data_IF_580117226632
#
_entry.id   IF_580117226632
#
_cell.length_a   1.000
_cell.length_b   1.000
_cell.length_c   1.000
_cell.angle_alpha   90.00
_cell.angle_beta   90.00
_cell.angle_gamma   90.00
#
_symmetry.space_group_name_H-M   'P 1'
#
loop_
_entity.id
_entity.type
_entity.pdbx_description
1 polymer ?
#
# COMPACT_ATOMS: atom_id res chain seq x y z
N UNK A 1 14.68 98.48 -29.47
CA UNK A 1 14.72 97.87 -30.29
C UNK A 1 15.60 96.28 -29.41
N UNK A 2 15.76 96.19 -28.51
CA UNK A 2 16.05 94.93 -27.77
C UNK A 2 14.60 93.79 -27.25
N UNK A 3 13.23 94.27 -27.04
CA UNK A 3 11.78 93.86 -26.53
C UNK A 3 11.69 93.04 -28.04
N UNK A 4 11.46 93.34 -28.73
CA UNK A 4 11.10 92.12 -29.88
C UNK A 4 11.85 91.33 -30.26
N UNK A 5 13.17 91.41 -29.87
CA UNK A 5 14.22 90.01 -30.32
C UNK A 5 13.99 88.69 -28.76
N UNK A 6 13.13 89.42 -28.16
CA UNK A 6 13.18 88.16 -26.78
C UNK A 6 12.22 87.72 -26.87
N UNK A 7 10.89 88.61 -27.68
CA UNK A 7 9.51 87.76 -27.64
C UNK A 7 9.58 86.79 -29.09
N UNK A 8 10.21 87.09 -30.11
CA UNK A 8 10.57 86.36 -31.00
C UNK A 8 11.66 84.96 -30.51
N UNK A 9 12.54 84.92 -30.32
CA UNK A 9 13.20 83.84 -29.12
C UNK A 9 12.18 82.98 -28.11
N UNK A 10 11.49 83.34 -27.36
CA UNK A 10 10.57 82.66 -26.62
C UNK A 10 9.47 81.97 -27.35
N UNK A 11 9.19 82.34 -28.35
CA UNK A 11 7.95 82.07 -29.26
C UNK A 11 8.58 80.64 -30.56
N UNK A 12 9.91 80.89 -30.77
CA UNK A 12 10.80 80.11 -31.61
C UNK A 12 11.02 78.71 -30.73
N UNK A 13 11.47 79.00 -29.08
CA UNK A 13 11.55 78.15 -28.26
C UNK A 13 10.29 76.88 -27.76
N UNK A 14 9.34 77.71 -28.28
CA UNK A 14 8.10 77.28 -27.36
C UNK A 14 7.26 76.58 -28.86
N UNK A 15 7.79 76.31 -29.73
CA UNK A 15 7.20 75.92 -31.18
C UNK A 15 8.38 74.62 -30.96
N UNK A 16 9.96 75.12 -31.06
CA UNK A 16 10.42 74.03 -31.18
C UNK A 16 10.20 72.95 -30.19
N UNK A 17 9.58 73.17 -28.84
CA UNK A 17 9.54 72.69 -27.53
C UNK A 17 8.20 71.15 -27.84
N UNK A 18 6.53 72.17 -28.55
CA UNK A 18 5.99 71.54 -29.26
C UNK A 18 6.15 70.04 -30.39
N UNK A 19 7.07 71.05 -31.03
CA UNK A 19 7.47 69.96 -32.47
C UNK A 19 8.09 68.41 -32.04
N UNK A 20 8.44 68.99 -30.82
CA UNK A 20 9.86 67.73 -30.42
C UNK A 20 9.10 66.70 -29.69
N UNK A 21 7.72 67.56 -28.46
CA UNK A 21 6.72 66.56 -28.22
C UNK A 21 6.01 66.43 -29.19
N UNK A 22 5.86 66.05 -30.12
CA UNK A 22 4.71 65.50 -31.39
C UNK A 22 6.02 64.83 -32.14
N UNK A 23 7.42 64.70 -32.03
CA UNK A 23 8.22 64.06 -32.39
C UNK A 23 7.95 62.55 -31.33
N UNK A 24 8.39 63.18 -30.00
CA UNK A 24 8.25 61.86 -29.21
C UNK A 24 7.08 61.13 -29.20
N UNK A 25 5.65 61.92 -28.85
CA UNK A 25 4.52 60.63 -29.05
C UNK A 25 4.54 59.99 -30.38
N UNK A 26 5.08 60.68 -32.01
CA UNK A 26 4.97 59.49 -33.01
C UNK A 26 5.96 58.56 -32.61
N UNK A 27 7.40 58.96 -32.20
CA UNK A 27 8.23 57.49 -32.07
C UNK A 27 7.71 56.74 -30.75
N UNK A 28 6.83 56.55 -29.84
CA UNK A 28 6.25 56.28 -28.50
C UNK A 28 4.99 55.26 -29.43
N UNK A 29 4.15 55.58 -29.86
CA UNK A 29 2.76 54.83 -30.60
C UNK A 29 4.24 53.93 -31.90
N UNK A 30 5.02 54.75 -32.61
CA UNK A 30 6.10 53.84 -33.78
C UNK A 30 6.07 52.64 -32.38
N UNK A 31 6.82 53.02 -31.89
CA UNK A 31 7.64 51.66 -31.09
C UNK A 31 6.66 50.70 -30.60
N UNK A 32 5.38 51.23 -29.90
CA UNK A 32 4.22 50.34 -29.27
C UNK A 32 3.76 49.42 -30.52
N UNK A 33 3.47 49.81 -32.02
CA UNK A 33 2.81 49.34 -33.32
C UNK A 33 3.95 48.03 -32.79
N UNK A 34 5.32 48.28 -33.35
CA UNK A 34 6.16 47.79 -33.43
C UNK A 34 6.59 46.45 -32.49
N UNK A 35 5.87 47.22 -31.09
CA UNK A 35 5.23 45.86 -29.93
C UNK A 35 4.70 44.57 -30.48
N UNK A 36 3.57 45.24 -30.98
CA UNK A 36 2.23 44.83 -31.02
C UNK A 36 1.97 43.53 -31.99
N UNK A 37 3.20 44.34 -33.37
CA UNK A 37 3.54 43.10 -34.67
C UNK A 37 4.03 42.01 -33.94
N UNK A 38 5.46 42.24 -33.50
CA UNK A 38 6.25 41.45 -32.73
C UNK A 38 5.63 40.49 -31.97
N UNK A 39 4.59 40.86 -30.79
CA UNK A 39 3.40 39.72 -30.58
C UNK A 39 2.91 38.85 -31.36
N UNK A 40 2.28 39.73 -32.34
CA UNK A 40 1.16 38.94 -33.11
C UNK A 40 1.96 37.88 -34.15
N UNK A 41 3.11 38.41 -34.58
CA UNK A 41 3.98 37.01 -35.97
C UNK A 41 4.89 36.48 -34.64
N UNK A 42 5.72 36.76 -33.75
CA UNK A 42 6.17 35.72 -33.12
C UNK A 42 5.94 34.95 -31.87
N UNK A 43 5.54 36.43 -31.45
CA UNK A 43 4.73 35.55 -29.77
C UNK A 43 3.38 34.73 -29.76
N UNK A 44 2.47 34.94 -30.68
CA UNK A 44 1.39 33.74 -31.12
C UNK A 44 1.70 33.04 -31.38
N UNK A 45 2.47 32.38 -32.60
CA UNK A 45 2.77 31.85 -33.02
C UNK A 45 3.54 30.44 -32.24
N UNK A 46 4.56 31.35 -31.63
CA UNK A 46 5.51 30.63 -30.64
C UNK A 46 4.52 30.03 -29.33
N UNK A 47 4.06 30.89 -28.72
CA UNK A 47 2.51 30.10 -27.74
C UNK A 47 1.85 28.97 -28.30
N UNK A 48 1.51 28.96 -29.35
CA UNK A 48 0.85 27.95 -29.91
C UNK A 48 2.17 26.78 -30.00
N UNK A 49 2.97 27.21 -30.74
CA UNK A 49 3.90 25.85 -30.56
C UNK A 49 4.70 25.27 -29.19
N UNK A 50 4.39 26.09 -28.66
CA UNK A 50 4.90 25.73 -26.80
C UNK A 50 4.01 25.47 -26.29
N UNK A 51 2.75 25.90 -26.48
CA UNK A 51 1.47 24.65 -25.88
C UNK A 51 1.29 23.91 -26.70
N UNK A 52 1.14 23.19 -28.03
CA UNK A 52 1.25 22.37 -28.87
C UNK A 52 1.53 21.20 -27.93
N UNK A 53 0.12 20.77 -26.84
CA UNK A 53 0.41 18.99 -26.26
C UNK A 53 0.48 18.35 -27.44
N UNK A 54 1.49 17.87 -27.50
CA UNK A 54 1.35 16.68 -28.47
C UNK A 54 0.71 15.23 -28.36
N UNK A 55 -0.47 15.10 -29.26
CA UNK A 55 -1.56 13.95 -28.66
C UNK A 55 -1.33 12.90 -29.84
N UNK A 56 -0.40 12.19 -29.49
CA UNK A 56 -0.31 10.23 -30.01
C UNK A 56 -1.91 9.81 -30.52
N UNK A 57 -1.89 9.28 -31.56
CA UNK A 57 -2.97 9.29 -32.26
C UNK A 57 -3.39 7.37 -31.17
N UNK A 58 -4.12 7.59 -30.35
CA UNK A 58 -4.54 6.28 -29.46
C UNK A 58 -5.14 5.63 -30.88
N UNK A 59 -4.80 3.86 -30.64
CA UNK A 59 -5.88 3.13 -31.19
C UNK A 59 -6.82 2.46 -30.50
N UNK A 60 -8.03 3.92 -30.75
CA UNK A 60 -9.66 3.72 -30.31
C UNK A 60 -10.16 2.06 -30.33
N UNK A 61 -9.85 1.68 -31.88
CA UNK A 61 -10.28 0.40 -31.90
C UNK A 61 -9.98 -0.89 -31.08
N UNK A 62 -8.85 -0.81 -30.76
CA UNK A 62 -8.10 -1.53 -29.79
C UNK A 62 -8.37 -1.50 -28.61
N UNK A 63 -8.37 -0.45 -28.02
CA UNK A 63 -9.25 0.17 -26.68
C UNK A 63 -10.22 -0.46 -26.19
N UNK A 64 -11.70 -0.14 -27.28
CA UNK A 64 -13.01 -0.24 -27.47
C UNK A 64 -13.19 -1.79 -27.21
N UNK A 65 -11.63 -3.08 -27.87
CA UNK A 65 -11.96 -4.17 -27.78
C UNK A 65 -11.92 -4.65 -26.57
N UNK A 66 -10.78 -3.71 -25.79
CA UNK A 66 -10.54 -4.09 -24.85
C UNK A 66 -11.53 -3.99 -23.48
N UNK A 67 -12.19 -5.55 -22.92
CA UNK A 67 -13.17 -5.26 -22.21
C UNK A 67 -12.31 -6.10 -20.80
N UNK A 68 -12.15 -5.43 -20.04
CA UNK A 68 -12.08 -5.17 -18.69
C UNK A 68 -12.19 -6.75 -17.83
N UNK A 69 -13.34 -7.23 -18.46
CA UNK A 69 -13.89 -8.43 -17.87
C UNK A 69 -13.09 -9.64 -18.34
N UNK A 70 -12.46 -9.73 -19.40
CA UNK A 70 -11.40 -10.94 -20.56
C UNK A 70 -10.39 -11.32 -19.69
N UNK A 71 -9.91 -10.79 -18.46
CA UNK A 71 -9.13 -11.12 -18.11
C UNK A 71 -9.52 -12.76 -16.87
N UNK A 72 -8.89 -13.81 -17.60
CA UNK A 72 -8.98 -15.15 -17.54
C UNK A 72 -7.37 -15.12 -16.52
N UNK A 73 -7.37 -15.68 -15.20
CA UNK A 73 -6.19 -16.26 -14.42
C UNK A 73 -6.57 -18.08 -14.15
N UNK A 74 -5.84 -18.40 -14.28
CA UNK A 74 -5.88 -19.79 -14.64
C UNK A 74 -5.21 -20.64 -13.56
N UNK A 75 -5.07 -21.66 -12.60
CA UNK A 75 -4.57 -22.20 -11.55
C UNK A 75 -5.12 -23.47 -11.66
N UNK A 76 -4.03 -24.56 -10.91
CA UNK A 76 -4.25 -25.81 -11.10
C UNK A 76 -4.57 -26.34 -9.61
N UNK A 77 -4.93 -26.95 -9.05
CA UNK A 77 -4.91 -27.63 -7.67
C UNK A 77 -4.81 -29.31 -7.73
N UNK A 78 -3.95 -29.72 -7.15
CA UNK A 78 -3.39 -30.70 -7.29
C UNK A 78 -3.90 -31.33 -5.73
N UNK A 79 -4.55 -32.62 -6.12
CA UNK A 79 -4.95 -33.19 -4.97
C UNK A 79 -4.27 -34.30 -4.70
N UNK A 80 -4.01 -34.97 -3.93
CA UNK A 80 -3.88 -36.60 -3.41
C UNK A 80 -4.50 -36.73 -2.02
N UNK A 81 -4.89 -37.98 -1.92
CA UNK A 81 -5.38 -38.58 -1.26
C UNK A 81 -5.18 -40.06 -1.01
N UNK A 82 -5.69 -40.62 0.24
CA UNK A 82 -5.42 -42.33 0.15
C UNK A 82 -5.52 -43.25 -0.34
N UNK A 83 -7.09 -42.80 -1.75
CA UNK A 83 -7.31 -43.71 -2.52
C UNK A 83 -7.40 -42.95 -3.65
N UNK A 84 -7.44 -43.08 -5.18
CA UNK A 84 -8.34 -42.66 -6.19
C UNK A 84 -9.46 -42.51 -6.19
N UNK A 85 -10.56 -43.46 -5.71
CA UNK A 85 -11.96 -42.81 -5.37
C UNK A 85 -11.86 -41.60 -4.87
N UNK A 86 -11.18 -41.50 -3.10
CA UNK A 86 -11.49 -40.43 -2.55
C UNK A 86 -10.73 -38.93 -3.18
N UNK A 87 -9.33 -39.39 -3.89
CA UNK A 87 -8.84 -38.18 -4.50
C UNK A 87 -10.28 -37.53 -5.57
N UNK A 88 -10.26 -38.52 -6.45
CA UNK A 88 -11.78 -38.31 -7.25
C UNK A 88 -13.10 -37.95 -6.58
N UNK A 89 -13.35 -38.19 -4.80
CA UNK A 89 -14.60 -37.53 -4.39
C UNK A 89 -13.95 -35.59 -4.11
N UNK A 90 -12.83 -35.94 -3.58
CA UNK A 90 -12.45 -34.54 -3.31
C UNK A 90 -12.41 -33.57 -4.54
N UNK A 91 -11.70 -33.83 -5.48
CA UNK A 91 -11.72 -33.39 -6.70
C UNK A 91 -13.09 -32.85 -6.89
N UNK A 92 -14.22 -33.65 -7.15
CA UNK A 92 -15.88 -33.40 -8.08
C UNK A 92 -16.22 -32.02 -6.38
N UNK A 93 -15.97 -32.33 -5.47
CA UNK A 93 -16.43 -31.48 -4.75
C UNK A 93 -15.67 -29.96 -4.61
N UNK A 94 -14.73 -30.09 -4.85
CA UNK A 94 -13.67 -28.87 -4.86
C UNK A 94 -14.46 -27.80 -6.41
N UNK A 95 -14.42 -28.70 -7.58
CA UNK A 95 -15.24 -28.65 -8.64
C UNK A 95 -16.34 -27.70 -8.22
N UNK A 96 -17.24 -28.44 -7.34
CA UNK A 96 -18.65 -27.64 -7.32
C UNK A 96 -18.86 -26.98 -6.02
N UNK A 97 -17.73 -26.54 -5.52
CA UNK A 97 -18.05 -25.32 -4.02
C UNK A 97 -17.10 -23.87 -5.16
N UNK A 98 -15.95 -24.47 -5.95
CA UNK A 98 -15.17 -23.46 -6.42
C UNK A 98 -16.14 -22.68 -7.81
N UNK A 99 -16.87 -22.28 -7.53
CA UNK A 99 -17.88 -21.87 -8.97
C UNK A 99 -16.69 -21.23 -9.70
N UNK A 100 -16.63 -21.61 -11.03
CA UNK A 100 -16.00 -20.49 -11.92
C UNK A 100 -16.39 -19.27 -11.77
N UNK A 101 -15.14 -18.20 -11.57
CA UNK A 101 -15.65 -16.92 -11.70
C UNK A 101 -15.26 -16.53 -12.96
N UNK A 102 -16.17 -15.20 -13.56
CA UNK A 102 -14.93 -14.57 -14.66
C UNK A 102 -13.79 -14.74 -15.01
N UNK A 103 -13.23 -14.29 -13.68
CA UNK A 103 -11.85 -13.62 -13.32
C UNK A 103 -11.12 -14.91 -13.47
N UNK A 104 -11.29 -16.17 -12.17
CA UNK A 104 -10.17 -17.16 -11.63
C UNK A 104 -11.20 -18.24 -12.17
N UNK A 105 -10.29 -19.42 -12.89
CA UNK A 105 -10.43 -20.94 -13.17
C UNK A 105 -9.66 -21.64 -12.17
N UNK A 106 -10.07 -22.69 -12.40
CA UNK A 106 -9.43 -23.58 -10.87
C UNK A 106 -9.45 -24.58 -11.69
N UNK A 107 -8.66 -25.74 -11.77
CA UNK A 107 -8.65 -26.75 -12.90
C UNK A 107 -7.98 -27.89 -11.12
N UNK A 108 -8.97 -28.21 -10.39
CA UNK A 108 -8.86 -29.41 -9.68
C UNK A 108 -8.27 -30.78 -10.59
N UNK A 109 -7.11 -31.05 -10.49
CA UNK A 109 -6.56 -32.42 -10.84
C UNK A 109 -5.80 -33.78 -10.15
N UNK A 110 -5.95 -34.71 -10.11
CA UNK A 110 -5.30 -35.60 -9.33
C UNK A 110 -3.73 -35.79 -9.09
N UNK A 111 -3.06 -35.88 -8.46
CA UNK A 111 -1.36 -35.80 -8.24
C UNK A 111 -1.35 -37.35 -7.76
N UNK A 112 -0.23 -38.09 -8.80
CA UNK A 112 -0.06 -39.43 -8.32
C UNK A 112 1.12 -39.04 -7.63
N UNK A 113 0.91 -39.54 -6.36
CA UNK A 113 2.22 -39.69 -5.21
C UNK A 113 2.72 -41.69 -5.53
N UNK A 114 3.43 -41.99 -5.28
CA UNK A 114 3.65 -43.48 -4.57
C UNK A 114 3.75 -42.88 -3.14
N UNK A 115 2.35 -43.74 -2.59
CA UNK A 115 1.82 -43.29 -1.37
C UNK A 115 2.20 -44.75 -0.17
N UNK A 116 3.11 -45.12 -0.49
CA UNK A 116 3.51 -46.28 1.18
C UNK A 116 4.34 -45.53 1.51
N UNK A 117 3.91 -45.03 2.68
CA UNK A 117 4.36 -44.35 4.22
C UNK A 117 4.80 -43.22 4.01
N UNK A 118 3.61 -42.08 3.60
CA UNK A 118 3.91 -40.45 3.84
C UNK A 118 3.31 -39.69 5.28
N UNK A 119 4.50 -39.72 5.83
CA UNK A 119 3.97 -39.04 7.12
C UNK A 119 4.21 -37.59 6.64
N UNK A 120 4.35 -35.92 7.27
CA UNK A 120 3.56 -35.22 7.31
C UNK A 120 5.13 -34.75 7.50
N UNK A 121 6.29 -35.05 8.48
CA UNK A 121 7.65 -34.86 8.32
C UNK A 121 8.42 -35.09 6.92
N UNK A 122 8.15 -36.46 6.32
CA UNK A 122 8.66 -36.97 5.35
C UNK A 122 8.33 -36.26 3.91
N UNK A 123 7.24 -35.35 3.66
CA UNK A 123 6.89 -34.60 2.96
C UNK A 123 7.39 -33.07 3.04
N UNK A 124 7.49 -32.72 4.28
CA UNK A 124 7.95 -31.54 4.54
C UNK A 124 9.53 -31.12 4.45
N UNK A 125 10.34 -32.58 4.58
CA UNK A 125 11.75 -33.09 4.13
C UNK A 125 12.26 -32.92 2.79
N UNK A 126 11.38 -33.37 2.13
CA UNK A 126 11.85 -33.55 0.81
C UNK A 126 10.65 -32.23 -0.10
N UNK A 127 10.08 -31.68 -0.10
CA UNK A 127 8.40 -30.76 -0.03
C UNK A 127 9.24 -29.98 -1.68
N UNK A 128 10.39 -29.49 -1.94
CA UNK A 128 10.60 -28.83 -3.02
C UNK A 128 10.93 -29.63 -4.15
N UNK A 129 10.37 -30.83 -3.90
CA UNK A 129 10.42 -31.89 -5.15
C UNK A 129 9.12 -31.79 -5.70
N UNK A 130 7.97 -31.17 -5.04
CA UNK A 130 6.60 -31.81 -5.40
C UNK A 130 5.85 -30.29 -5.31
N UNK A 131 6.52 -28.97 -4.81
CA UNK A 131 5.98 -27.65 -4.85
C UNK A 131 5.84 -27.35 -6.34
N UNK A 132 4.91 -26.70 -6.86
CA UNK A 132 4.61 -26.29 -7.97
C UNK A 132 5.50 -25.22 -8.29
N UNK A 133 5.86 -25.58 -10.01
CA UNK A 133 7.04 -25.02 -10.65
C UNK A 133 5.99 -23.93 -10.96
N UNK A 134 4.86 -23.40 -11.35
CA UNK A 134 4.08 -22.35 -12.09
C UNK A 134 3.19 -21.80 -10.31
N UNK A 135 3.41 -20.49 -10.29
CA UNK A 135 3.14 -19.63 -9.71
C UNK A 135 1.43 -19.57 -9.52
N UNK A 136 1.02 -19.74 -7.97
CA UNK A 136 -0.52 -20.06 -8.09
C UNK A 136 -1.24 -21.35 -8.25
N UNK A 137 -0.34 -22.36 -8.27
CA UNK A 137 -0.91 -23.30 -8.22
C UNK A 137 -0.85 -24.28 -6.66
N UNK A 138 -1.68 -24.77 -6.44
CA UNK A 138 -1.46 -25.71 -4.98
C UNK A 138 -1.38 -27.21 -5.15
N UNK A 139 -1.48 -27.13 -3.63
CA UNK A 139 -1.12 -29.29 -3.72
C UNK A 139 -2.37 -29.30 -2.47
N UNK A 140 -3.03 -30.22 -2.58
CA UNK A 140 -3.60 -30.24 -1.26
C UNK A 140 -3.36 -31.83 -1.30
N UNK A 141 -2.92 -32.77 0.45
CA UNK A 141 -1.85 -33.78 0.48
C UNK A 141 -3.04 -34.63 1.59
N UNK A 142 -3.51 -35.56 1.51
CA UNK A 142 -3.76 -36.44 2.89
C UNK A 142 -2.67 -36.77 3.25
N UNK A 143 -2.58 -36.50 4.97
CA UNK A 143 -1.74 -37.53 5.17
C UNK A 143 -2.28 -38.18 6.56
N UNK A 144 -1.73 -39.15 7.19
CA UNK A 144 -2.15 -39.92 8.13
C UNK A 144 -2.74 -39.83 9.22
N UNK A 145 -2.01 -38.75 9.63
CA UNK A 145 -2.01 -37.68 10.89
C UNK A 145 -1.61 -36.29 11.12
N UNK A 146 -2.26 -35.58 11.56
CA UNK A 146 -1.96 -34.30 12.17
C UNK A 146 -1.79 -33.75 13.13
N UNK A 147 -0.83 -33.00 13.82
CA UNK A 147 -0.67 -32.58 15.00
C UNK A 147 -1.82 -31.68 15.39
N UNK A 148 -2.87 -31.75 16.20
CA UNK A 148 -3.89 -30.73 16.95
C UNK A 148 -4.37 -30.02 15.71
N UNK A 149 -4.93 -30.45 14.96
CA UNK A 149 -5.64 -30.14 13.47
C UNK A 149 -6.42 -31.15 12.63
N UNK A 150 -7.50 -30.74 12.02
CA UNK A 150 -7.60 -31.61 10.79
C UNK A 150 -7.50 -31.01 9.42
N UNK A 151 -6.23 -29.91 9.76
CA UNK A 151 -6.35 -29.10 8.39
C UNK A 151 -5.34 -28.00 9.21
N UNK A 152 -4.39 -28.48 7.91
CA UNK A 152 -2.52 -27.12 8.21
C UNK A 152 -2.44 -26.69 6.84
N UNK A 153 -2.39 -25.44 6.81
CA UNK A 153 -1.89 -24.65 5.97
C UNK A 153 -0.22 -24.04 6.08
N UNK A 154 0.42 -24.72 5.15
CA UNK A 154 1.94 -24.55 5.12
C UNK A 154 2.14 -23.08 4.54
N UNK A 155 3.86 -22.59 5.08
CA UNK A 155 3.83 -21.36 4.49
C UNK A 155 4.79 -21.16 2.93
N UNK A 156 4.12 -22.82 2.14
CA UNK A 156 4.67 -23.27 1.25
C UNK A 156 2.71 -23.32 0.28
N UNK A 157 2.99 -23.84 -1.09
CA UNK A 157 1.75 -23.73 -1.69
C UNK A 157 0.95 -25.30 -1.31
N UNK A 158 1.17 -25.64 -0.32
CA UNK A 158 0.78 -27.38 0.02
C UNK A 158 -0.35 -27.11 1.08
N UNK A 159 -1.35 -27.77 1.31
CA UNK A 159 -2.08 -27.75 2.40
C UNK A 159 -2.34 -29.20 3.05
N UNK A 160 -2.09 -29.52 4.16
CA UNK A 160 -1.77 -31.01 4.31
C UNK A 160 -3.47 -31.06 5.05
N UNK A 161 -4.40 -32.23 4.87
CA UNK A 161 -5.45 -32.54 5.40
C UNK A 161 -5.54 -34.07 6.08
N UNK A 162 -6.41 -34.32 6.94
CA UNK A 162 -6.26 -35.79 8.34
C UNK A 162 -7.66 -36.31 7.16
N UNK A 163 -7.11 -37.59 7.31
CA UNK A 163 -8.62 -38.56 6.79
C UNK A 163 -10.17 -38.08 7.33
N UNK A 164 -10.27 -37.76 8.51
CA UNK A 164 -11.14 -37.44 8.77
C UNK A 164 -11.53 -35.93 8.76
N UNK A 165 -10.86 -35.06 8.28
CA UNK A 165 -10.94 -33.84 7.48
C UNK A 165 -12.27 -33.66 6.37
N UNK A 166 -12.80 -32.68 6.88
CA UNK A 166 -14.61 -32.40 6.18
C UNK A 166 -13.92 -31.51 4.86
N UNK A 167 -14.11 -32.03 3.85
CA UNK A 167 -13.64 -31.77 2.45
C UNK A 167 -14.88 -30.43 1.71
N UNK A 168 -15.77 -30.11 2.58
CA UNK A 168 -16.73 -29.04 2.01
C UNK A 168 -16.24 -27.89 3.10
N UNK A 169 -15.65 -28.49 4.53
CA UNK A 169 -14.81 -27.25 5.34
C UNK A 169 -13.44 -26.97 4.71
N UNK A 170 -12.71 -27.78 4.09
CA UNK A 170 -11.72 -27.70 3.13
C UNK A 170 -12.00 -26.74 2.01
N UNK A 171 -12.91 -27.28 0.86
CA UNK A 171 -13.52 -26.01 -0.31
C UNK A 171 -13.37 -24.75 -0.14
N UNK A 172 -14.09 -24.67 1.08
CA UNK A 172 -14.80 -23.46 1.80
C UNK A 172 -13.05 -22.40 2.11
N UNK A 173 -12.21 -22.95 2.55
CA UNK A 173 -11.17 -22.51 3.33
C UNK A 173 -10.60 -22.29 2.23
N UNK A 174 -10.07 -23.03 1.61
CA UNK A 174 -9.75 -22.87 -0.16
C UNK A 174 -9.99 -21.64 -0.76
N UNK A 175 -11.14 -21.70 -0.68
CA UNK A 175 -12.09 -20.61 -1.56
C UNK A 175 -11.97 -19.18 -0.34
N UNK A 176 -12.34 -19.02 0.32
CA UNK A 176 -12.14 -18.08 1.45
C UNK A 176 -10.44 -17.62 1.51
N UNK A 177 -9.77 -18.35 2.10
CA UNK A 177 -8.24 -18.10 2.47
C UNK A 177 -7.10 -18.07 1.73
N UNK A 178 -7.46 -18.91 0.37
CA UNK A 178 -6.41 -19.16 -0.54
C UNK A 178 -6.04 -18.46 -1.44
N UNK A 179 -7.78 -18.37 -2.26
CA UNK A 179 -8.19 -17.96 -3.74
C UNK A 179 -8.33 -16.55 -3.56
N UNK A 180 -8.97 -16.26 -2.12
CA UNK A 180 -9.51 -15.00 -1.81
C UNK A 180 -10.64 -14.55 -2.96
N UNK A 181 -11.66 -15.05 -3.26
CA UNK A 181 -12.29 -14.88 -4.73
C UNK A 181 -13.75 -13.51 -4.47
N UNK A 182 -13.83 -13.64 -3.09
CA UNK A 182 -14.73 -12.55 -2.79
C UNK A 182 -13.97 -11.21 -2.82
N UNK A 183 -12.59 -11.21 -3.05
CA UNK A 183 -11.78 -10.08 -2.99
C UNK A 183 -11.50 -9.86 -4.43
N UNK A 184 -11.40 -10.56 -5.12
CA UNK A 184 -10.89 -10.13 -6.38
C UNK A 184 -12.48 -9.97 -7.07
N UNK A 185 -13.43 -10.28 -7.31
CA UNK A 185 -14.81 -9.74 -7.62
C UNK A 185 -15.18 -8.05 -7.33
N UNK A 186 -15.17 -8.66 -6.02
CA UNK A 186 -15.43 -6.77 -5.37
C UNK A 186 -14.57 -5.89 -5.76
N UNK A 187 -12.93 -5.92 -5.99
CA UNK A 187 -12.45 -5.43 -6.62
C UNK A 187 -12.46 -4.64 -8.06
N UNK A 188 -13.05 -5.90 -8.74
CA UNK A 188 -13.39 -5.47 -9.95
C UNK A 188 -14.39 -4.11 -9.90
N UNK A 189 -15.60 -4.67 -9.78
CA UNK A 189 -16.82 -3.66 -9.14
C UNK A 189 -16.64 -2.50 -8.32
N UNK A 190 -15.82 -2.27 -7.49
CA UNK A 190 -15.32 -1.06 -7.06
C UNK A 190 -14.64 0.02 -8.23
N UNK A 191 -13.79 -0.62 -8.83
CA UNK A 191 -12.86 -0.32 -10.16
C UNK A 191 -14.12 0.76 -11.35
N UNK A 192 -14.89 -0.57 -11.91
CA UNK A 192 -15.66 -0.68 -12.51
C UNK A 192 -16.97 0.44 -12.23
N UNK A 193 -17.68 0.10 -11.07
CA UNK A 193 -19.09 0.91 -10.27
C UNK A 193 -18.91 1.08 -9.13
N UNK A 194 -18.53 1.68 -8.48
CA UNK A 194 -17.68 2.77 -7.32
C UNK A 194 -19.31 3.08 -6.63
N UNK A 195 -20.24 3.36 -7.42
CA UNK A 195 -21.80 3.43 -6.96
C UNK A 195 -22.31 2.75 -6.16
N UNK A 196 -21.66 1.19 -6.97
CA UNK A 196 -22.98 -0.04 -6.17
C UNK A 196 -22.12 -0.39 -5.44
N UNK A 197 -21.48 -0.06 -4.64
CA UNK A 197 -21.26 -0.71 -3.33
C UNK A 197 -21.24 -0.54 -2.38
N UNK A 198 -22.24 -1.59 -1.51
CA UNK A 198 -22.80 -1.51 -0.42
C UNK A 198 -21.51 -1.61 0.38
N UNK A 199 -21.94 -0.22 1.87
CA UNK A 199 -21.12 0.31 2.69
C UNK A 199 -21.02 -0.76 4.04
N UNK A 200 -21.17 -2.21 4.17
CA UNK A 200 -20.80 -3.09 4.64
C UNK A 200 -19.57 -4.21 4.44
N UNK A 201 -18.87 -3.55 3.08
CA UNK A 201 -17.72 -3.55 2.88
C UNK A 201 -16.17 -3.20 3.29
N UNK A 202 -16.12 -3.47 4.49
CA UNK A 202 -15.13 -2.71 5.34
C UNK A 202 -13.65 -3.59 5.36
N UNK A 203 -13.74 -4.49 4.42
CA UNK A 203 -12.19 -4.90 4.12
C UNK A 203 -11.59 -4.71 2.69
N UNK A 204 -12.31 -3.92 2.06
CA UNK A 204 -12.38 -3.66 0.50
C UNK A 204 -11.12 -2.18 0.79
N UNK A 205 -11.37 -1.60 2.12
CA UNK A 205 -11.10 0.11 2.09
C UNK A 205 -9.78 -0.12 2.31
N UNK A 206 -9.50 -1.28 3.26
CA UNK A 206 -7.33 -1.02 4.19
C UNK A 206 -6.84 -1.62 3.52
N UNK A 207 -6.70 -1.94 2.40
CA UNK A 207 -5.42 -2.04 1.88
C UNK A 207 -5.30 -0.60 0.91
N UNK A 208 -3.77 -0.79 0.39
CA UNK A 208 -3.00 0.30 -0.35
C UNK A 208 -3.56 -0.60 -1.90
N UNK A 209 -3.41 0.57 -2.30
CA UNK A 209 -4.06 0.86 -4.06
C UNK A 209 -3.21 -0.27 -4.77
N UNK A 210 -3.20 -0.11 -5.90
CA UNK A 210 -1.66 -0.85 -6.61
C UNK A 210 -1.34 0.73 -7.68
N UNK A 211 0.29 0.66 -7.16
CA UNK A 211 0.84 1.50 -7.43
C UNK A 211 2.19 0.98 -8.00
N UNK A 212 3.21 1.19 -9.35
CA UNK A 212 4.48 0.38 -9.83
C UNK A 212 5.62 0.95 -8.48
N UNK A 213 5.05 2.16 -7.96
CA UNK A 213 6.58 2.27 -6.60
C UNK A 213 5.26 2.72 -5.76
N UNK A 214 6.35 2.95 -4.65
CA UNK A 214 6.04 3.08 -3.02
C UNK A 214 7.35 3.62 -2.51
N UNK A 215 7.21 4.63 -1.72
CA UNK A 215 8.18 5.56 -0.36
C UNK A 215 7.74 4.87 0.65
N UNK A 216 8.78 3.90 1.36
CA UNK A 216 8.37 3.50 2.72
C UNK A 216 9.49 4.79 3.71
N UNK A 217 8.42 5.32 4.75
CA UNK A 217 9.21 5.97 5.37
C UNK A 217 9.05 5.45 7.01
N UNK A 218 9.59 5.16 7.29
CA UNK A 218 10.20 4.79 8.77
C UNK A 218 10.23 6.03 9.36
N UNK A 219 9.50 6.66 10.17
CA UNK A 219 9.77 7.94 11.22
C UNK A 219 9.22 7.72 12.97
N UNK A 220 10.77 8.38 13.66
CA UNK A 220 11.28 8.21 14.97
C UNK A 220 11.10 9.24 15.41
N UNK A 221 9.91 9.47 16.27
CA UNK A 221 9.49 10.97 16.79
C UNK A 221 9.94 10.43 18.46
N UNK A 222 11.10 11.27 18.94
CA UNK A 222 10.94 12.11 20.40
C UNK A 222 10.64 12.68 20.64
N UNK A 223 8.92 12.79 21.61
CA UNK A 223 8.52 13.88 22.33
C UNK A 223 9.15 14.28 23.01
N UNK A 224 10.16 14.45 23.46
CA UNK A 224 10.59 14.66 24.96
C UNK A 224 12.52 14.27 25.27
N UNK A 225 12.85 14.82 23.94
CA UNK A 225 14.75 14.69 24.10
C UNK A 225 15.51 15.55 25.10
N UNK A 226 15.01 16.14 25.75
CA UNK A 226 15.26 16.73 26.97
C UNK A 226 15.60 15.71 28.32
N UNK A 227 14.98 14.70 28.39
CA UNK A 227 14.54 14.20 29.58
C UNK A 227 15.43 12.48 28.82
N UNK A 228 14.49 12.39 27.55
CA UNK A 228 15.06 11.05 27.30
C UNK A 228 16.01 10.83 25.60
N UNK A 229 17.01 9.78 26.40
CA UNK A 229 18.36 9.56 25.25
C UNK A 229 17.61 8.53 24.82
N UNK A 230 17.70 8.21 23.51
CA UNK A 230 17.56 7.07 22.72
C UNK A 230 18.76 7.00 21.56
N UNK A 231 18.93 5.56 21.48
CA UNK A 231 19.93 5.05 20.54
C UNK A 231 19.24 4.44 19.96
N UNK A 232 18.94 4.39 18.62
CA UNK A 232 18.72 3.16 17.51
C UNK A 232 19.51 3.44 16.21
N UNK A 233 20.04 2.70 15.52
CA UNK A 233 20.20 2.38 13.89
C UNK A 233 18.93 2.01 13.41
N UNK A 234 18.48 2.72 13.35
CA UNK A 234 17.07 2.56 12.03
C UNK A 234 17.28 1.65 11.08
N UNK A 235 18.65 2.51 10.39
CA UNK A 235 18.71 2.71 8.66
C UNK A 235 18.99 0.84 8.62
N UNK A 236 20.36 0.36 9.53
CA UNK A 236 20.70 -0.93 9.60
C UNK A 236 19.45 -1.78 9.72
N UNK A 237 18.58 -1.93 11.00
CA UNK A 237 17.35 -2.78 11.52
C UNK A 237 16.31 -3.07 10.55
N UNK A 238 16.48 -2.04 9.83
CA UNK A 238 15.63 -1.54 8.63
C UNK A 238 16.07 -2.60 7.15
N UNK A 239 17.08 -2.56 7.08
CA UNK A 239 17.33 -3.38 6.10
C UNK A 239 17.74 -4.73 6.44
N UNK A 240 17.91 -5.07 7.62
CA UNK A 240 18.28 -6.71 8.17
C UNK A 240 16.19 -7.03 8.48
N UNK A 241 15.63 -6.42 9.02
CA UNK A 241 14.51 -7.11 9.14
C UNK A 241 13.09 -6.72 8.57
N UNK A 242 13.44 -5.60 7.74
CA UNK A 242 12.16 -5.92 7.08
C UNK A 242 12.21 -5.27 5.41
N UNK A 243 14.01 -5.13 4.82
CA UNK A 243 13.66 -5.45 3.84
C UNK A 243 13.60 -6.89 2.86
N UNK A 244 13.93 -7.69 3.77
CA UNK A 244 13.47 -9.65 2.70
C UNK A 244 12.07 -9.13 2.45
N UNK A 245 11.11 -8.81 3.63
CA UNK A 245 9.74 -8.62 3.02
C UNK A 245 9.52 -7.83 1.48
N UNK A 246 10.14 -7.05 1.31
CA UNK A 246 9.84 -5.77 0.05
C UNK A 246 10.79 -6.24 -1.06
N UNK A 247 11.69 -7.17 -1.22
CA UNK A 247 12.15 -7.73 -1.70
C UNK A 247 11.59 -8.82 -2.09
N UNK A 248 10.75 -9.48 -2.13
CA UNK A 248 9.32 -10.84 -2.07
C UNK A 248 8.58 -9.97 -2.72
N UNK A 249 8.13 -8.80 -2.14
CA UNK A 249 7.23 -8.07 -3.48
C UNK A 249 7.80 -7.02 -4.28
N UNK A 250 9.05 -7.33 -5.39
CA UNK A 250 9.55 -6.46 -5.56
C UNK A 250 9.09 -6.31 -7.13
N UNK A 251 8.95 -7.43 -7.19
CA UNK A 251 8.03 -7.91 -8.83
C UNK A 251 6.81 -7.42 -8.67
N UNK A 252 5.84 -6.76 -8.31
CA UNK A 252 4.77 -6.41 -8.03
C UNK A 252 4.93 -4.64 -8.10
N UNK A 253 5.80 -4.15 -7.32
CA UNK A 253 5.98 -2.48 -7.27
C UNK A 253 7.51 -2.75 -6.46
N UNK A 254 8.10 -1.33 -6.64
CA UNK A 254 9.60 -0.82 -6.26
C UNK A 254 9.35 0.04 -5.44
N UNK A 255 10.19 -0.87 -4.10
CA UNK A 255 9.90 -0.26 -3.08
C UNK A 255 11.21 0.86 -2.74
N UNK A 256 10.64 2.08 -2.20
CA UNK A 256 12.37 3.01 -1.85
C UNK A 256 12.10 3.04 -0.02
N UNK A 257 13.31 2.29 0.35
CA UNK A 257 13.16 2.81 2.51
C UNK A 257 13.46 3.97 2.69
N UNK A 258 13.03 4.58 3.53
CA UNK A 258 13.85 6.04 4.35
C UNK A 258 13.59 6.03 5.34
N UNK A 259 14.59 6.09 6.56
CA UNK A 259 14.72 6.68 7.68
C UNK A 259 14.46 8.29 7.76
N UNK A 260 13.95 8.40 9.19
CA UNK A 260 13.35 9.64 9.75
C UNK A 260 13.40 10.04 10.82
N UNK A 261 14.54 11.04 11.29
CA UNK A 261 13.97 10.99 13.01
C UNK A 261 13.31 12.58 12.84
N UNK A 262 12.61 12.72 13.84
CA UNK A 262 11.95 13.94 14.46
C UNK A 262 11.87 14.10 16.13
N UNK A 263 11.92 15.61 16.37
CA UNK A 263 12.02 15.45 17.90
C UNK A 263 10.83 16.92 18.43
N UNK A 264 10.78 16.68 19.49
CA UNK A 264 9.98 17.58 20.41
C UNK A 264 8.20 18.29 19.64
N UNK A 265 7.85 16.66 19.01
CA UNK A 265 6.38 16.87 17.96
C UNK A 265 5.67 15.99 18.88
N UNK A 266 4.59 16.62 19.20
CA UNK A 266 3.17 16.14 19.77
C UNK A 266 2.48 15.60 19.05
N UNK A 267 1.26 14.58 19.19
CA UNK A 267 0.95 14.10 18.49
C UNK A 267 -0.87 14.93 17.80
N UNK A 268 -0.47 16.34 18.49
CA UNK A 268 -1.64 16.56 18.22
C UNK A 268 -2.98 16.99 19.31
N UNK A 269 -2.91 15.74 19.70
CA UNK A 269 -4.32 14.97 20.56
C UNK A 269 -3.98 15.25 21.81
N UNK A 270 -4.53 15.63 23.24
CA UNK A 270 -4.43 15.00 24.25
C UNK A 270 -4.90 14.06 25.06
N UNK A 271 -4.01 13.25 25.69
CA UNK A 271 -4.39 11.96 25.96
C UNK A 271 -5.39 12.28 27.35
N UNK A 272 -6.13 11.13 27.67
CA UNK A 272 -6.95 11.29 28.76
C UNK A 272 -6.95 10.29 29.50
N UNK A 273 -6.77 10.76 31.11
CA UNK A 273 -6.79 9.50 31.48
C UNK A 273 -7.89 8.97 31.89
N UNK A 274 -8.32 7.84 32.36
CA UNK A 274 -8.96 7.08 31.92
C UNK A 274 -9.20 6.41 33.65
N UNK A 275 -10.20 5.55 33.87
CA UNK A 275 -10.47 4.88 35.51
C UNK A 275 -8.98 4.38 35.84
N UNK A 276 -8.41 4.00 35.25
CA UNK A 276 -7.09 3.06 35.66
C UNK A 276 -5.77 3.84 35.68
N UNK A 277 -6.27 5.15 35.72
CA UNK A 277 -4.90 5.61 35.92
C UNK A 277 -3.75 5.71 34.36
N UNK A 278 -4.36 4.91 33.68
CA UNK A 278 -3.52 5.08 32.20
C UNK A 278 -4.26 6.29 30.94
N UNK A 279 -3.05 6.95 30.56
CA UNK A 279 -3.52 8.01 29.23
C UNK A 279 -3.57 7.09 28.22
N UNK A 280 -4.91 7.77 27.83
CA UNK A 280 -5.39 6.51 26.57
C UNK A 280 -5.84 7.57 25.06
N UNK A 281 -5.71 7.56 24.21
CA UNK A 281 -6.00 7.81 22.87
C UNK A 281 -6.84 6.84 22.28
N UNK A 282 -8.49 7.38 21.56
CA UNK A 282 -9.09 6.56 21.28
C UNK A 282 -9.08 6.66 19.82
N UNK A 283 -9.36 5.34 18.96
CA UNK A 283 -9.62 4.90 17.75
C UNK A 283 -9.95 6.11 16.51
N UNK A 284 -11.23 6.46 17.47
CA UNK A 284 -11.24 7.74 16.77
C UNK A 284 -10.76 9.25 16.85
N UNK A 285 -9.77 9.16 17.44
CA UNK A 285 -8.69 10.21 17.45
C UNK A 285 -7.55 10.44 16.52
N UNK A 286 -7.60 9.43 15.51
CA UNK A 286 -6.15 8.56 14.88
C UNK A 286 -6.05 9.85 13.66
N UNK A 287 -7.84 10.15 12.72
CA UNK A 287 -7.84 11.32 11.73
C UNK A 287 -7.09 12.36 12.46
N UNK A 288 -7.40 12.93 13.60
CA UNK A 288 -6.58 14.57 13.98
C UNK A 288 -5.20 13.97 14.41
N UNK A 289 -4.67 12.78 14.50
CA UNK A 289 -3.30 12.81 14.38
C UNK A 289 -2.42 12.90 13.50
N UNK A 290 -3.13 11.89 12.63
CA UNK A 290 -2.62 11.76 11.10
C UNK A 290 -2.19 13.37 10.57
N UNK A 291 -3.53 14.45 10.85
CA UNK A 291 -3.67 15.33 9.69
C UNK A 291 -2.18 16.43 10.30
N UNK A 292 -2.19 16.56 11.64
CA UNK A 292 -0.45 17.69 12.09
C UNK A 292 0.84 16.77 11.48
N UNK A 293 0.75 15.30 11.67
CA UNK A 293 2.01 14.46 11.14
C UNK A 293 2.32 14.73 9.81
N UNK A 294 1.33 14.07 9.14
CA UNK A 294 1.96 14.47 7.85
C UNK A 294 2.14 15.97 7.13
N UNK A 295 1.59 16.95 7.73
CA UNK A 295 1.98 18.46 7.27
C UNK A 295 3.93 18.68 8.09
N UNK A 296 4.23 17.38 8.62
CA UNK A 296 5.70 17.50 9.29
C UNK A 296 6.14 16.59 8.83
N UNK A 297 5.65 15.65 8.03
CA UNK A 297 6.69 14.13 7.47
C UNK A 297 7.04 13.86 6.28
N UNK A 298 7.20 15.17 5.25
CA UNK A 298 7.09 15.58 4.20
C UNK A 298 6.53 14.95 3.00
N UNK A 299 5.66 14.52 2.90
CA UNK A 299 5.10 13.58 1.70
C UNK A 299 4.98 14.05 0.54
N UNK A 300 5.21 15.16 0.28
CA UNK A 300 5.08 15.97 -1.09
C UNK A 300 6.56 16.02 -1.65
N UNK A 301 7.00 14.96 -0.56
CA UNK A 301 9.05 15.09 -1.70
C UNK A 301 9.04 14.31 -2.64
N UNK A 302 7.87 13.34 -3.07
CA UNK A 302 7.56 12.03 -4.11
C UNK A 302 6.84 12.40 -4.61
N UNK A 303 6.78 11.37 -6.24
CA UNK A 303 5.40 11.25 -6.75
C UNK A 303 4.82 9.86 -6.36
N UNK A 304 5.45 8.99 -5.57
CA UNK A 304 5.27 8.11 -5.32
C UNK A 304 4.08 7.69 -4.15
N UNK A 305 3.22 7.18 -4.10
CA UNK A 305 2.50 7.29 -2.80
C UNK A 305 3.20 6.89 -1.84
N UNK A 306 3.21 7.22 -0.41
CA UNK A 306 4.29 6.94 0.54
C UNK A 306 3.29 6.31 1.75
N UNK A 307 3.92 5.42 2.22
CA UNK A 307 3.64 4.43 3.43
C UNK A 307 4.33 4.79 4.66
N UNK A 308 3.43 5.47 6.02
CA UNK A 308 4.26 5.56 7.19
C UNK A 308 4.64 4.86 8.16
N UNK A 309 5.46 4.48 8.67
CA UNK A 309 5.36 4.25 9.67
C UNK A 309 6.09 4.90 10.59
N UNK A 310 4.98 5.29 11.44
CA UNK A 310 5.53 5.84 13.00
C UNK A 310 6.09 5.46 14.09
N UNK A 311 6.99 5.24 14.45
CA UNK A 311 7.21 5.10 15.92
C UNK A 311 7.32 6.24 17.17
N UNK A 312 6.40 6.24 17.79
CA UNK A 312 6.33 7.49 18.83
C UNK A 312 6.87 7.20 20.19
N UNK A 313 8.09 8.12 20.60
CA UNK A 313 8.69 7.49 21.56
C UNK A 313 7.49 8.62 22.74
N UNK A 314 7.22 8.19 23.50
CA UNK A 314 6.65 8.77 24.49
C UNK A 314 6.61 9.52 26.04
N UNK A 315 6.94 10.87 26.14
CA UNK A 315 7.16 11.84 26.83
C UNK A 315 7.11 10.92 28.37
N UNK A 316 8.02 11.39 29.26
CA UNK A 316 8.00 10.36 30.82
C UNK A 316 6.56 11.09 31.50
N UNK A 317 6.29 12.25 31.19
CA UNK A 317 4.88 12.99 31.67
C UNK A 317 3.84 12.32 31.34
N UNK A 318 3.33 11.71 30.40
CA UNK A 318 2.63 11.18 29.96
C UNK A 318 2.48 9.50 29.46
N UNK A 319 3.57 8.96 30.11
CA UNK A 319 3.79 7.35 30.58
C UNK A 319 2.81 6.61 31.71
N UNK A 320 1.87 5.97 31.60
CA UNK A 320 1.84 4.88 30.34
C UNK A 320 0.29 5.60 29.20
N UNK A 321 1.06 5.53 27.81
CA UNK A 321 0.08 6.33 27.27
C UNK A 321 -0.16 4.94 26.35
N UNK A 322 -1.53 4.83 25.99
CA UNK A 322 -1.89 3.56 24.94
C UNK A 322 -3.06 4.06 24.18
N UNK A 323 -3.50 3.95 23.08
CA UNK A 323 -4.64 3.68 22.54
C UNK A 323 -5.24 2.66 22.83
N UNK A 324 -6.79 3.49 22.80
CA UNK A 324 -7.89 2.73 22.98
C UNK A 324 -8.62 2.11 21.63
N UNK A 325 -8.88 0.51 21.72
CA UNK A 325 -9.97 -0.09 20.51
C UNK A 325 -11.46 0.21 20.83
N UNK A 326 -12.22 0.22 20.11
CA UNK A 326 -13.82 0.01 19.80
C UNK A 326 -14.37 -1.45 20.68
N UNK A 327 -13.71 -2.51 21.00
CA UNK A 327 -13.90 -3.58 22.17
C UNK A 327 -13.68 -3.08 23.74
N UNK A 328 -12.81 -1.98 24.04
CA UNK A 328 -12.17 -1.46 24.79
C UNK A 328 -10.75 -1.82 25.58
N UNK A 329 -10.26 -2.74 24.64
CA UNK A 329 -8.95 -3.24 24.92
C UNK A 329 -7.85 -2.12 24.70
N UNK A 330 -6.64 -1.92 25.19
CA UNK A 330 -5.49 -1.33 25.07
C UNK A 330 -4.55 -2.13 23.98
N UNK A 331 -4.21 -1.19 23.44
CA UNK A 331 -3.43 -1.64 22.39
C UNK A 331 -2.14 -0.85 21.94
N UNK A 332 -0.75 -0.99 21.92
CA UNK A 332 0.28 -0.03 21.81
C UNK A 332 0.57 0.43 19.70
N UNK A 333 -0.28 -0.03 19.53
CA UNK A 333 -0.24 0.53 17.77
C UNK A 333 -1.66 0.41 17.03
N UNK A 334 -1.66 1.44 16.19
CA UNK A 334 -2.88 1.52 14.82
C UNK A 334 -2.45 1.48 14.02
N UNK A 335 -3.07 1.20 12.83
CA UNK A 335 -3.20 1.63 11.25
C UNK A 335 -4.12 2.24 10.91
N UNK A 336 -3.99 3.15 10.05
CA UNK A 336 -4.78 4.21 8.98
C UNK A 336 -4.80 3.34 8.08
N UNK A 337 -5.58 2.80 7.27
CA UNK A 337 -6.10 2.07 5.86
C UNK A 337 -5.32 3.25 4.68
N UNK A 338 -4.08 2.67 3.76
CA UNK A 338 -3.82 3.31 2.76
C UNK A 338 -2.80 4.50 3.21
N UNK A 339 -2.38 5.15 4.64
CA UNK A 339 -1.71 6.07 4.87
C UNK A 339 -0.09 5.17 5.49
N UNK A 340 -0.59 4.32 6.79
CA UNK A 340 0.42 3.55 7.43
C UNK A 340 0.11 3.53 8.87
N UNK A 341 0.57 3.40 9.62
CA UNK A 341 0.84 2.42 11.05
C UNK A 341 1.22 3.53 11.88
N UNK A 342 1.19 4.10 13.05
CA UNK A 342 1.34 4.02 14.35
C UNK A 342 1.58 3.29 15.22
N UNK A 343 3.03 4.20 16.20
CA UNK A 343 3.11 2.50 17.14
C UNK A 343 3.53 3.51 18.30
N UNK A 344 2.95 3.14 19.86
CA UNK A 344 3.67 3.92 20.99
C UNK A 344 5.01 3.12 21.37
N UNK A 345 5.77 3.97 21.77
CA UNK A 345 7.40 3.68 22.80
C UNK A 345 7.48 3.93 23.96
N UNK A 346 6.82 3.17 25.42
CA UNK A 346 6.60 3.73 26.51
C UNK A 346 7.94 3.24 27.14
N UNK A 347 8.61 4.51 27.49
CA UNK A 347 9.84 3.90 28.03
C UNK A 347 9.84 3.34 29.15
N UNK A 348 10.98 2.95 30.20
CA UNK A 348 10.90 1.99 31.52
C UNK A 348 11.15 3.70 32.53
N UNK A 349 10.60 3.36 33.61
CA UNK A 349 10.92 4.44 34.53
C UNK A 349 12.37 4.59 34.86
N UNK A 350 13.22 3.99 34.95
CA UNK A 350 14.36 3.89 34.52
C UNK A 350 15.18 5.11 33.80
N UNK A 351 14.54 5.03 32.50
CA UNK A 351 14.93 5.94 31.30
C UNK A 351 14.57 7.29 31.87
N UNK A 352 13.71 8.04 32.62
CA UNK A 352 13.03 9.55 32.84
C UNK A 352 13.89 9.78 34.20
N UNK A 353 13.79 8.55 35.17
CA UNK A 353 14.30 8.75 36.31
C UNK A 353 15.74 9.14 36.34
N UNK A 354 16.54 8.10 35.62
CA UNK A 354 18.09 8.19 35.77
C UNK A 354 18.59 8.34 34.53
N UNK A 355 17.76 8.89 33.85
CA UNK A 355 18.35 9.32 32.16
C UNK A 355 19.17 7.82 31.57
N UNK A 356 19.09 7.11 32.14
CA UNK A 356 19.41 5.62 30.70
C UNK A 356 18.87 5.53 29.48
N UNK A 357 20.07 5.12 28.75
CA UNK A 357 19.57 5.01 26.94
C UNK A 357 18.69 4.40 26.77
N UNK A 358 17.38 5.08 26.14
CA UNK A 358 16.38 4.09 25.39
C UNK A 358 16.87 3.39 24.45
N UNK A 359 17.05 1.77 24.70
CA UNK A 359 17.30 1.17 23.07
C UNK A 359 15.80 0.29 22.36
N UNK A 360 15.61 0.94 21.82
CA UNK A 360 14.19 -0.25 21.28
C UNK A 360 14.78 -1.62 21.01
N UNK A 361 13.61 -2.36 21.32
CA UNK A 361 13.74 -3.49 20.58
C UNK A 361 13.50 -3.93 19.08
N UNK A 362 14.25 -3.77 18.33
CA UNK A 362 14.26 -3.36 17.06
C UNK A 362 13.13 -4.83 16.01
N UNK A 363 13.76 -5.52 16.45
CA UNK A 363 12.97 -6.89 16.12
C UNK A 363 11.53 -6.84 16.71
N UNK A 364 10.72 -6.31 18.13
CA UNK A 364 9.52 -5.98 18.03
C UNK A 364 8.92 -4.89 17.42
N UNK A 365 9.73 -3.96 17.43
CA UNK A 365 9.24 -2.69 16.61
C UNK A 365 8.87 -2.85 15.37
N UNK A 366 9.96 -3.68 14.43
CA UNK A 366 9.80 -3.20 12.89
C UNK A 366 8.67 -4.58 12.86
N UNK A 367 9.21 -5.66 13.74
CA UNK A 367 7.93 -7.03 13.63
C UNK A 367 6.46 -6.56 13.52
N UNK A 368 5.81 -6.03 14.28
CA UNK A 368 4.77 -4.99 14.53
C UNK A 368 4.70 -4.42 13.08
N UNK A 369 5.41 -3.22 12.73
CA UNK A 369 5.33 -2.81 11.53
C UNK A 369 5.38 -3.75 10.34
N UNK A 370 6.40 -4.94 10.63
CA UNK A 370 5.92 -5.98 9.10
C UNK A 370 4.34 -6.48 9.35
N UNK A 371 3.64 -6.54 10.45
CA UNK A 371 2.10 -7.44 9.98
C UNK A 371 1.28 -5.95 9.91
N UNK A 372 1.52 -4.88 10.25
CA UNK A 372 0.53 -3.78 9.72
C UNK A 372 0.92 -3.74 8.25
N UNK A 373 2.40 -3.85 7.77
CA UNK A 373 2.50 -3.70 6.20
C UNK A 373 1.87 -4.88 5.89
N UNK A 374 1.54 -5.86 6.35
CA UNK A 374 0.87 -6.86 5.77
C UNK A 374 -0.85 -7.17 5.92
N UNK A 375 -1.36 -6.27 6.24
CA UNK A 375 -2.16 -5.75 6.66
C UNK A 375 -2.73 -4.58 5.52
N UNK A 376 -1.42 -3.82 5.18
CA UNK A 376 -2.01 -3.11 4.06
C UNK A 376 -1.79 -3.61 3.06
N UNK A 377 -0.91 -4.51 2.55
CA UNK A 377 -1.03 -5.53 1.64
C UNK A 377 -2.26 -6.06 1.12
N UNK A 378 -3.09 -6.00 2.10
CA UNK A 378 -4.37 -7.05 2.00
C UNK A 378 -4.52 -8.38 2.66
N UNK A 379 -3.60 -8.42 3.19
CA UNK A 379 -3.24 -10.11 3.87
C UNK A 379 -4.16 -10.44 5.30
N UNK A 380 -4.60 -11.07 4.59
CA UNK A 380 -5.96 -11.31 6.03
C UNK A 380 -5.12 -12.39 7.05
N UNK A 381 -4.93 -12.06 8.26
CA UNK A 381 -5.03 -13.53 9.36
C UNK A 381 -6.18 -14.49 9.52
N UNK A 382 -5.25 -15.48 9.13
CA UNK A 382 -6.52 -16.52 9.31
C UNK A 382 -6.86 -16.82 10.32
N UNK A 383 -8.20 -16.96 11.11
CA UNK A 383 -8.33 -17.55 12.52
C UNK A 383 -8.00 -18.84 12.76
N UNK A 384 -7.36 -19.49 13.77
CA UNK A 384 -6.55 -20.93 13.36
C UNK A 384 -7.75 -21.60 15.04
N UNK A 385 -8.59 -22.52 14.62
CA UNK A 385 -9.38 -23.39 15.80
C UNK A 385 -8.66 -24.40 15.86
N UNK A 386 -9.35 -25.39 16.93
CA UNK A 386 -8.94 -26.76 16.63
C UNK A 386 -9.10 -28.08 15.85
N UNK A 387 -9.77 -27.23 14.42
CA UNK A 387 -9.89 -27.90 13.08
C UNK A 387 -9.07 -27.70 12.50
N UNK A 388 -8.49 -26.09 11.89
CA UNK A 388 -7.61 -25.41 11.30
C UNK A 388 -6.52 -24.97 11.81
N UNK A 389 -5.46 -25.06 11.27
CA UNK A 389 -4.56 -24.55 11.65
C UNK A 389 -3.10 -23.69 10.50
N UNK A 390 -2.40 -23.32 11.31
CA UNK A 390 -1.70 -22.32 9.79
C UNK A 390 -0.10 -22.09 10.42
N UNK A 391 0.48 -22.69 10.04
CA UNK A 391 2.11 -23.05 10.29
C UNK A 391 2.32 -20.94 9.84
N UNK A 392 3.26 -21.29 11.51
CA UNK A 392 3.93 -19.72 11.47
C UNK A 392 4.64 -19.18 10.54
N UNK A 393 5.07 -17.85 10.08
CA UNK A 393 5.32 -16.97 8.94
C UNK A 393 6.73 -17.54 9.53
N UNK A 394 7.38 -17.84 8.26
CA UNK A 394 9.14 -17.70 8.43
C UNK A 394 9.56 -16.12 8.49
N UNK A 395 9.55 -15.33 9.92
CA UNK A 395 10.07 -14.03 9.66
C UNK A 395 8.91 -12.71 9.03
N UNK A 396 9.44 -12.06 8.48
CA UNK A 396 8.91 -11.10 7.91
C UNK A 396 8.22 -11.43 6.53
N UNK A 397 8.16 -12.69 6.29
CA UNK A 397 7.90 -12.85 4.76
C UNK A 397 6.88 -13.43 4.50
N UNK A 398 5.85 -13.05 3.40
CA UNK A 398 4.80 -13.30 3.01
C UNK A 398 4.34 -15.54 2.45
N UNK A 399 3.43 -15.98 2.85
CA UNK A 399 4.03 -17.13 2.73
C UNK A 399 3.29 -16.82 1.23
N UNK A 400 3.79 -18.36 0.60
CA UNK A 400 3.49 -18.96 -1.41
C UNK A 400 2.14 -18.46 -1.56
N UNK A 401 1.48 -18.52 -0.77
CA UNK A 401 -0.15 -19.04 -1.51
C UNK A 401 -0.58 -17.12 -0.71
N UNK A 402 0.05 -16.49 0.54
CA UNK A 402 -0.44 -14.97 0.27
C UNK A 402 -0.17 -14.23 -0.87
N UNK A 403 1.53 -15.00 -1.52
CA UNK A 403 2.38 -13.77 -2.53
C UNK A 403 1.13 -13.91 -3.64
N UNK A 404 0.86 -14.72 -4.06
CA UNK A 404 0.09 -16.09 -4.90
C UNK A 404 -1.41 -14.77 -5.38
N UNK A 405 -1.98 -14.66 -4.24
CA UNK A 405 -3.21 -13.69 -3.93
C UNK A 405 -3.02 -12.18 -4.17
N UNK A 406 -1.48 -12.09 -3.92
CA UNK A 406 -1.72 -10.60 -3.81
C UNK A 406 -0.93 -10.41 -5.58
N UNK A 407 -0.76 -11.26 -5.94
CA UNK A 407 -0.11 -10.84 -7.56
C UNK A 407 -1.46 -10.97 -8.02
N UNK A 408 -2.51 -12.00 -7.77
CA UNK A 408 -3.94 -11.91 -8.61
C UNK A 408 -4.63 -10.95 -8.29
N UNK A 409 -4.66 -10.40 -7.38
CA UNK A 409 -5.15 -8.95 -6.80
C UNK A 409 -4.76 -7.47 -7.73
N UNK A 410 -3.37 -7.96 -7.66
CA UNK A 410 -2.76 -6.39 -8.05
C UNK A 410 -2.72 -6.50 -9.94
N UNK A 411 -2.86 -7.88 -10.55
CA UNK A 411 -3.00 -7.69 -11.95
C UNK A 411 -4.59 -7.26 -12.33
N UNK A 412 -5.64 -8.10 -11.82
CA UNK A 412 -6.72 -7.27 -11.86
C UNK A 412 -6.76 -6.18 -11.78
N UNK A 413 -6.22 -5.61 -10.28
CA UNK A 413 -6.75 -4.19 -10.78
C UNK A 413 -6.02 -2.85 -11.05
N UNK A 414 -4.48 -3.46 -11.43
CA UNK A 414 -3.78 -2.59 -12.39
C UNK A 414 -4.99 -2.37 -14.21
N UNK A 415 -4.99 -4.02 -14.70
CA UNK A 415 -5.75 -4.31 -15.73
C UNK A 415 -6.96 -3.46 -16.06
N UNK A 416 -7.66 -3.71 -14.93
CA UNK A 416 -9.23 -2.87 -14.91
C UNK A 416 -9.01 -1.26 -14.55
N UNK A 417 -7.58 -1.06 -13.97
CA UNK A 417 -7.43 0.56 -13.83
C UNK A 417 -7.01 1.13 -14.96
N UNK A 418 -6.19 0.06 -15.84
CA UNK A 418 -5.63 0.33 -16.88
C UNK A 418 -6.50 0.68 -18.52
N UNK A 419 -7.17 -0.09 -18.24
CA UNK A 419 -8.48 -0.43 -19.13
C UNK A 419 -9.62 0.73 -19.00
N UNK A 420 -9.83 1.28 -17.38
CA UNK A 420 -10.94 2.54 -17.41
C UNK A 420 -10.31 3.74 -18.13
N UNK A 421 -8.85 3.93 -18.05
CA UNK A 421 -8.20 5.37 -18.06
C UNK A 421 -8.01 5.33 -19.56
N UNK A 422 -7.67 4.21 -20.48
CA UNK A 422 -7.85 4.50 -21.98
C UNK A 422 -9.36 4.26 -22.26
N UNK A 423 -10.67 4.19 -21.88
CA UNK A 423 -11.99 4.16 -22.25
C UNK A 423 -12.56 5.70 -21.62
N UNK A 424 -12.27 6.21 -20.74
CA UNK A 424 -12.43 7.69 -20.35
C UNK A 424 -11.52 9.11 -21.30
N UNK A 425 -10.26 8.26 -21.86
CA UNK A 425 -9.60 9.38 -22.42
C UNK A 425 -9.78 9.60 -23.92
#
# INVERSE_FOLDING_TARGET
MESDRAVGEAASSFNDSAEEAEKIDKYRMGAAISFAVMLLVIGIPLWWKTTEVHRAALPYSQIEAMDPSSVTIRMKIWVSASSPTRTSNIIMLLKSSLVDHQVLKVDALPLKMGLDDVTFEVFEKHNSRWLPETLGNLILVEVPSLNGSDILFTNDRIVYFSPNADVNVLARLVKEHLLHDYNLVSKVVSIVSPQNLSVKDDTFLNALRASPSYDVVLTVINSDPEHLAVNWDVASDLRRYFQPLLNQVDDISSHHVKSQWLYLLDLGETPKMDSAGVNVLSFSQLPHIITPLEKRLGSGISKNPCVHLVLYIVGCTQIPLKFLTEPGDYVDSMISPQWGGIQLLNPEPENCENGTVLEPNSKQVIGLFTSQFHSLLGIQQMTTDGVVNVTKRNGPLLRGWELDSLYRTRIVEQITSASLTLQVS
#
